data_IF_561040237459
#
_entry.id   IF_561040237459
#
_cell.length_a   1.000
_cell.length_b   1.000
_cell.length_c   1.000
_cell.angle_alpha   90.00
_cell.angle_beta   90.00
_cell.angle_gamma   90.00
#
_symmetry.space_group_name_H-M   'P 1'
#
loop_
_entity.id
_entity.type
_entity.pdbx_description
1 polymer ?
#
# COMPACT_ATOMS: atom_id res chain seq x y z
N UNK A 1 16.84 4.87 7.72
CA UNK A 1 15.45 4.68 7.95
C UNK A 1 15.10 6.35 8.74
N UNK A 2 13.58 6.79 8.62
CA UNK A 2 13.30 8.29 8.67
C UNK A 2 13.95 9.24 7.82
N UNK A 3 14.16 8.92 6.67
CA UNK A 3 15.08 10.35 5.66
C UNK A 3 13.78 10.92 4.89
N UNK A 4 12.71 9.82 4.76
CA UNK A 4 11.56 10.58 4.02
C UNK A 4 10.35 10.76 4.64
N UNK A 5 9.10 11.29 4.43
CA UNK A 5 7.58 11.40 4.68
C UNK A 5 7.17 9.80 5.03
N UNK A 6 5.85 9.85 5.78
CA UNK A 6 5.22 8.59 5.76
C UNK A 6 4.65 8.42 4.15
N UNK A 7 4.65 7.16 3.98
CA UNK A 7 3.72 6.55 2.68
C UNK A 7 2.51 7.43 2.27
N UNK A 8 1.77 7.65 3.45
CA UNK A 8 0.19 7.97 3.40
C UNK A 8 -0.17 9.66 2.99
N UNK A 9 0.82 10.29 3.20
CA UNK A 9 1.14 11.55 2.90
C UNK A 9 1.85 11.83 1.76
N UNK A 10 3.13 11.07 1.25
CA UNK A 10 3.61 11.28 -0.23
C UNK A 10 2.46 10.80 -1.25
N UNK A 11 1.61 9.83 -0.57
CA UNK A 11 0.98 8.97 -2.03
C UNK A 11 -0.43 10.01 -2.27
N UNK A 12 -1.04 10.41 -0.75
CA UNK A 12 -2.11 11.29 -0.92
C UNK A 12 -1.50 12.65 -1.85
N UNK A 13 -0.24 13.28 -1.82
CA UNK A 13 -0.29 14.43 -2.34
C UNK A 13 -0.01 14.20 -3.98
N UNK A 14 0.67 13.26 -4.04
CA UNK A 14 0.85 12.85 -5.25
C UNK A 14 -0.19 12.37 -6.39
N UNK A 15 -1.57 12.11 -5.67
CA UNK A 15 -2.50 11.89 -6.18
C UNK A 15 -3.52 13.26 -6.20
N UNK A 16 -3.47 13.71 -4.89
CA UNK A 16 -4.74 14.93 -5.28
C UNK A 16 -3.61 16.15 -6.53
N UNK A 17 -1.98 15.81 -6.52
CA UNK A 17 -1.51 16.88 -7.12
C UNK A 17 -1.59 16.56 -8.87
N UNK A 18 -1.55 15.24 -9.15
CA UNK A 18 -1.50 14.55 -10.55
C UNK A 18 -3.41 14.63 -11.01
N UNK A 19 -4.33 14.87 -10.11
CA UNK A 19 -5.79 14.63 -10.26
C UNK A 19 -5.73 16.37 -10.77
N UNK A 20 -5.45 17.68 -9.73
CA UNK A 20 -5.25 18.88 -10.30
C UNK A 20 -4.78 19.16 -11.30
N UNK A 21 -4.03 18.39 -12.21
CA UNK A 21 -3.15 18.95 -13.07
C UNK A 21 -3.60 17.83 -14.46
N UNK A 22 -4.29 17.38 -14.04
CA UNK A 22 -5.55 16.27 -15.07
C UNK A 22 -3.99 15.04 -15.50
N UNK A 23 -3.57 14.92 -14.65
CA UNK A 23 -2.18 14.02 -15.15
C UNK A 23 -2.08 12.67 -14.42
N UNK A 24 -2.89 12.53 -13.67
CA UNK A 24 -3.60 11.25 -12.68
C UNK A 24 -3.60 9.96 -13.81
N UNK A 25 -4.17 10.14 -15.04
CA UNK A 25 -4.76 9.04 -15.79
C UNK A 25 -3.42 8.38 -16.45
N UNK A 26 -2.18 9.46 -16.63
CA UNK A 26 -1.21 8.67 -17.29
C UNK A 26 0.13 8.78 -16.45
N UNK A 27 -0.31 7.78 -15.32
CA UNK A 27 0.51 7.41 -14.77
C UNK A 27 0.05 6.15 -13.65
N UNK A 28 0.49 5.06 -13.62
CA UNK A 28 0.25 4.22 -12.17
C UNK A 28 1.20 4.71 -10.99
N UNK A 29 0.52 5.04 -10.10
CA UNK A 29 1.27 5.56 -8.53
C UNK A 29 1.14 4.13 -8.10
N UNK A 30 2.31 3.94 -7.45
CA UNK A 30 2.60 3.07 -6.79
C UNK A 30 3.36 3.32 -5.54
N UNK A 31 3.09 2.48 -4.34
CA UNK A 31 3.66 3.13 -2.73
C UNK A 31 3.97 1.95 -2.33
N UNK A 32 5.28 2.36 -1.82
CA UNK A 32 5.70 1.28 -0.88
C UNK A 32 6.15 1.98 0.62
N UNK A 33 6.97 1.75 1.40
CA UNK A 33 6.96 1.83 2.78
C UNK A 33 6.44 1.17 4.56
N UNK A 34 6.70 -0.20 4.03
CA UNK A 34 6.20 -0.85 5.43
C UNK A 34 4.92 -1.48 5.34
N UNK A 35 4.27 -1.38 4.47
CA UNK A 35 2.68 -2.08 3.94
C UNK A 35 3.08 -3.82 4.24
N UNK A 36 1.98 -4.17 5.10
CA UNK A 36 2.35 -5.29 6.18
C UNK A 36 1.39 -6.18 5.92
N UNK A 37 -0.23 -5.49 5.93
CA UNK A 37 -1.38 -6.36 6.10
C UNK A 37 -2.50 -5.37 4.57
N UNK A 38 -3.33 -6.65 4.97
CA UNK A 38 -4.35 -6.25 3.89
C UNK A 38 -4.89 -4.84 3.71
N UNK A 39 -5.41 -4.62 5.48
CA UNK A 39 -5.70 -2.82 5.71
C UNK A 39 -4.80 -2.19 5.27
N UNK A 40 -3.29 -2.23 5.42
CA UNK A 40 -2.41 -1.44 4.85
C UNK A 40 -2.88 -1.14 3.47
N UNK A 41 -2.58 -2.26 2.55
CA UNK A 41 -3.02 -2.57 0.78
C UNK A 41 -4.54 -1.41 0.52
N UNK A 42 -5.79 -1.85 1.36
CA UNK A 42 -7.07 -0.86 1.63
C UNK A 42 -6.80 0.10 1.63
N UNK A 43 -6.01 0.66 2.53
CA UNK A 43 -5.85 2.41 2.81
C UNK A 43 -4.87 2.82 1.43
N UNK A 44 -4.04 2.40 0.95
CA UNK A 44 -3.38 2.64 0.26
C UNK A 44 -3.64 2.81 -1.22
N UNK A 45 -4.90 1.53 -0.98
CA UNK A 45 -5.80 1.92 -2.60
C UNK A 45 -7.09 3.07 -1.87
N UNK A 46 -7.65 3.25 -1.50
CA UNK A 46 -8.23 4.59 -1.12
C UNK A 46 -7.57 5.91 -0.91
N UNK A 47 -6.51 6.11 -0.53
CA UNK A 47 -5.32 7.09 -0.75
C UNK A 47 -4.75 7.43 -1.97
N UNK A 48 -5.29 6.03 -3.10
CA UNK A 48 -5.02 6.39 -4.82
C UNK A 48 -3.97 5.46 -5.18
N UNK A 49 -3.10 4.28 -4.45
CA UNK A 49 -2.54 3.40 -5.21
C UNK A 49 -2.77 2.60 -5.84
N UNK A 50 -2.42 2.04 -6.84
CA UNK A 50 -2.82 0.88 -7.24
C UNK A 50 -1.67 -0.28 -7.66
N UNK A 51 -0.47 -0.20 -7.26
CA UNK A 51 0.71 -0.91 -6.91
C UNK A 51 0.98 -0.68 -5.94
N UNK A 52 1.46 -1.90 -4.85
CA UNK A 52 2.26 -1.97 -3.63
C UNK A 52 3.48 -2.55 -3.93
N UNK A 53 4.35 -1.96 -2.90
CA UNK A 53 5.45 -2.62 -2.85
C UNK A 53 5.55 -3.50 -1.53
N UNK A 54 5.80 -4.77 -0.82
CA UNK A 54 6.17 -5.23 0.53
C UNK A 54 7.12 -6.18 0.04
N UNK A 55 8.56 -5.58 1.22
CA UNK A 55 9.06 -6.33 1.12
C UNK A 55 9.50 -7.03 2.37
N UNK A 56 9.58 -5.77 3.23
CA UNK A 56 10.07 -6.31 4.72
C UNK A 56 9.40 -7.04 5.52
N UNK A 57 8.04 -7.49 5.14
CA UNK A 57 7.20 -8.30 5.27
C UNK A 57 7.24 -10.15 4.94
N UNK A 58 7.56 -9.58 3.52
CA UNK A 58 7.69 -10.73 2.77
C UNK A 58 9.33 -11.58 2.94
N UNK A 59 10.52 -10.81 3.68
CA UNK A 59 11.51 -11.08 4.52
C UNK A 59 11.29 -11.54 6.06
N UNK A 60 10.42 -11.49 6.66
CA UNK A 60 10.25 -12.22 7.71
C UNK A 60 9.71 -13.46 7.50
N UNK A 61 8.40 -13.40 6.36
CA UNK A 61 8.09 -14.65 6.44
C UNK A 61 9.38 -15.98 5.78
N UNK A 62 9.76 -15.37 5.17
CA UNK A 62 11.03 -16.19 5.18
C UNK A 62 12.37 -16.51 6.07
N UNK A 63 11.88 -15.53 7.44
CA UNK A 63 12.72 -16.05 9.03
C UNK A 63 13.63 -14.75 8.99
N UNK A 64 13.49 -14.03 8.06
CA UNK A 64 14.19 -12.87 9.23
C UNK A 64 13.64 -11.91 10.01
N UNK A 65 14.51 -11.47 11.07
CA UNK A 65 14.47 -11.11 12.35
C UNK A 65 14.71 -9.83 12.67
N UNK A 66 14.67 -8.89 11.72
CA UNK A 66 14.63 -7.34 11.47
C UNK A 66 16.25 -6.76 12.23
N UNK A 67 17.35 -8.08 12.27
CA UNK A 67 18.55 -6.98 13.08
C UNK A 67 19.17 -5.91 12.43
N UNK A 68 18.47 -5.55 10.95
CA UNK A 68 19.32 -4.24 10.38
C UNK A 68 20.67 -4.75 9.78
N UNK A 69 21.24 -5.89 9.95
CA UNK A 69 22.84 -5.61 9.37
C UNK A 69 22.88 -6.64 7.92
N UNK A 70 22.16 -6.08 7.32
CA UNK A 70 22.13 -6.39 5.96
C UNK A 70 23.32 -6.29 4.91
N UNK A 71 23.52 -4.90 5.45
CA UNK A 71 24.74 -4.40 4.88
C UNK A 71 26.47 -4.74 5.31
N UNK A 72 26.50 -5.32 6.41
CA UNK A 72 27.70 -5.75 6.44
C UNK A 72 28.03 -7.39 6.59
N UNK A 73 27.12 -8.24 5.46
CA UNK A 73 27.17 -9.23 4.97
C UNK A 73 27.01 -10.43 6.34
N UNK A 74 26.31 -9.87 7.27
CA UNK A 74 26.66 -10.28 8.67
C UNK A 74 25.28 -11.11 9.27
N UNK A 75 24.32 -11.09 8.48
CA UNK A 75 22.79 -11.68 8.62
C UNK A 75 22.88 -12.88 8.99
N UNK A 76 22.77 -12.89 11.07
CA UNK A 76 22.29 -14.11 11.67
C UNK A 76 21.62 -15.45 11.15
N UNK A 77 20.40 -14.88 10.25
CA UNK A 77 19.81 -16.12 9.93
C UNK A 77 20.11 -16.01 8.32
N UNK A 78 21.15 -15.89 7.50
CA UNK A 78 21.12 -16.42 6.64
C UNK A 78 20.16 -15.40 5.53
N UNK A 79 19.54 -14.89 6.01
CA UNK A 79 18.71 -14.10 4.68
C UNK A 79 19.00 -13.12 3.58
N UNK A 80 20.28 -12.41 4.31
CA UNK A 80 21.13 -11.39 3.55
C UNK A 80 22.27 -11.32 3.78
N UNK A 81 22.96 -12.55 3.13
CA UNK A 81 24.47 -12.77 3.29
C UNK A 81 25.40 -13.82 2.55
N UNK A 82 26.08 -13.35 2.08
CA UNK A 82 27.02 -14.85 0.93
C UNK A 82 28.05 -15.25 1.84
N UNK A 83 28.51 -14.75 2.95
CA UNK A 83 28.64 -16.30 3.92
C UNK A 83 28.30 -17.51 4.29
N UNK A 84 28.82 -18.44 3.79
CA UNK A 84 28.25 -19.71 3.11
C UNK A 84 27.65 -20.18 4.51
N UNK A 85 28.56 -20.13 6.24
CA UNK A 85 27.92 -20.79 7.15
C UNK A 85 26.54 -20.24 7.83
N UNK A 86 26.63 -18.70 7.63
CA UNK A 86 25.35 -18.06 7.46
C UNK A 86 24.60 -18.04 6.85
N UNK A 87 24.55 -18.84 5.48
CA UNK A 87 23.34 -19.17 4.38
C UNK A 87 22.87 -20.53 4.65
N UNK A 88 23.51 -21.45 5.21
CA UNK A 88 22.93 -22.62 6.07
C UNK A 88 21.96 -22.50 7.23
N UNK A 89 21.92 -21.52 7.84
CA UNK A 89 21.27 -21.01 8.86
C UNK A 89 19.49 -20.49 7.94
N UNK A 90 19.97 -20.46 6.68
CA UNK A 90 18.21 -19.73 5.62
C UNK A 90 17.50 -20.73 5.68
N UNK A 91 16.21 -20.46 6.88
CA UNK A 91 15.21 -21.34 6.83
C UNK A 91 14.12 -21.00 5.68
N UNK A 92 13.97 -20.25 4.92
CA UNK A 92 13.05 -19.80 3.78
C UNK A 92 12.48 -20.35 2.90
N UNK A 93 11.06 -20.71 2.36
CA UNK A 93 10.63 -21.48 1.61
C UNK A 93 9.82 -20.76 0.69
N UNK A 94 9.44 -20.83 -0.51
CA UNK A 94 8.51 -19.89 -1.23
C UNK A 94 7.27 -20.19 -0.46
N UNK A 95 6.99 -21.22 -0.44
CA UNK A 95 5.37 -21.84 0.16
C UNK A 95 5.05 -20.36 1.32
N UNK A 96 6.14 -19.93 2.07
CA UNK A 96 6.03 -19.53 3.21
C UNK A 96 5.19 -17.95 2.62
N UNK A 97 5.95 -17.23 1.40
CA UNK A 97 5.92 -16.18 0.76
C UNK A 97 4.66 -16.61 0.15
N UNK A 98 4.14 -17.20 -1.10
CA UNK A 98 2.79 -17.81 -1.05
C UNK A 98 1.97 -17.56 0.22
N UNK A 99 1.85 -18.26 1.15
CA UNK A 99 1.21 -18.75 2.17
C UNK A 99 0.93 -16.88 3.02
N UNK A 100 1.85 -15.88 3.05
CA UNK A 100 1.45 -14.74 3.18
C UNK A 100 1.07 -14.05 2.82
N UNK A 101 1.43 -13.67 1.41
CA UNK A 101 0.64 -12.96 0.23
C UNK A 101 -1.11 -13.10 0.09
N UNK A 102 -1.76 -15.12 0.54
CA UNK A 102 -2.93 -15.32 0.40
C UNK A 102 -3.75 -15.16 1.20
N UNK A 103 -3.00 -14.48 2.75
CA UNK A 103 -3.06 -14.12 3.89
C UNK A 103 -3.71 -12.72 3.75
N UNK A 104 -2.93 -12.14 2.83
CA UNK A 104 -2.99 -10.49 2.71
C UNK A 104 -3.87 -10.53 1.95
N UNK A 105 -4.38 -10.94 0.59
CA UNK A 105 -5.47 -11.09 -0.13
C UNK A 105 -6.82 -11.41 0.54
N UNK A 106 -6.44 -12.61 1.18
CA UNK A 106 -7.80 -12.72 1.95
C UNK A 106 -8.64 -12.04 2.58
N UNK A 107 -7.64 -11.16 3.88
CA UNK A 107 -8.06 -9.88 4.61
C UNK A 107 -8.49 -8.68 3.51
N UNK A 108 -7.75 -8.63 2.29
CA UNK A 108 -8.08 -7.44 1.61
C UNK A 108 -9.69 -7.76 0.92
N UNK A 109 -10.05 -8.91 0.65
CA UNK A 109 -11.45 -9.34 0.13
C UNK A 109 -12.17 -9.42 1.26
N UNK A 110 -12.00 -9.65 2.38
CA UNK A 110 -12.84 -9.31 4.06
C UNK A 110 -12.99 -7.99 3.76
N UNK A 111 -12.44 -7.12 4.04
CA UNK A 111 -12.53 -5.89 4.02
C UNK A 111 -13.28 -5.32 2.97
N UNK A 112 -13.15 -5.43 1.62
CA UNK A 112 -13.95 -4.89 0.64
C UNK A 112 -15.56 -6.10 1.23
N UNK A 113 -15.71 -7.12 0.95
CA UNK A 113 -16.95 -7.36 1.09
C UNK A 113 -17.65 -6.88 2.34
N UNK A 114 -17.11 -5.99 3.26
CA UNK A 114 -17.51 -5.66 4.72
C UNK A 114 -17.95 -4.13 4.40
N UNK A 115 -17.40 -3.52 3.29
CA UNK A 115 -17.44 -2.20 2.78
C UNK A 115 -18.50 -2.21 1.57
N UNK A 116 -18.77 -3.44 1.06
CA UNK A 116 -19.90 -3.25 0.21
C UNK A 116 -18.88 -3.53 -1.67
N UNK A 117 -17.64 -3.53 -1.40
CA UNK A 117 -17.35 -3.08 -2.91
C UNK A 117 -16.22 -4.72 -3.55
N UNK A 118 -16.89 -4.72 -4.61
CA UNK A 118 -16.28 -5.75 -5.53
C UNK A 118 -14.67 -6.16 -5.80
N UNK A 119 -14.38 -5.01 -6.14
CA UNK A 119 -12.87 -5.25 -6.78
C UNK A 119 -12.01 -3.75 -5.56
N UNK A 120 -10.88 -3.82 -5.85
CA UNK A 120 -9.73 -3.19 -5.03
C UNK A 120 -10.12 -1.69 -5.93
N UNK A 121 -10.20 -1.88 -7.15
CA UNK A 121 -10.19 -0.90 -8.34
C UNK A 121 -11.02 0.09 -7.83
N UNK A 122 -12.43 -0.26 -7.37
CA UNK A 122 -13.37 0.28 -7.24
C UNK A 122 -13.18 1.62 -5.62
N UNK A 123 -12.04 1.29 -5.41
CA UNK A 123 -12.05 1.81 -4.16
C UNK A 123 -10.69 3.03 -3.94
N UNK A 124 -10.23 2.72 -5.20
CA UNK A 124 -8.68 3.71 -5.73
C UNK A 124 -8.98 5.29 -5.54
N UNK A 125 -8.39 5.52 -4.68
CA UNK A 125 -8.45 7.24 -4.67
C UNK A 125 -9.90 7.82 -3.98
N UNK A 126 -10.56 6.74 -3.49
CA UNK A 126 -11.90 6.93 -2.63
C UNK A 126 -11.52 7.47 -1.06
N UNK A 127 -10.96 8.26 -1.00
CA UNK A 127 -10.51 9.65 0.26
C UNK A 127 -11.83 9.91 1.07
N UNK A 128 -12.59 9.40 1.12
CA UNK A 128 -14.36 9.96 1.48
C UNK A 128 -14.81 8.91 2.23
N UNK A 129 -14.00 7.59 1.92
CA UNK A 129 -14.17 6.00 2.57
C UNK A 129 -13.52 6.29 4.10
N UNK A 130 -12.18 7.49 4.51
CA UNK A 130 -11.55 7.33 5.35
C UNK A 130 -11.96 8.23 6.34
N UNK A 131 -11.83 8.02 7.80
CA UNK A 131 -12.14 9.02 8.90
C UNK A 131 -10.91 8.90 9.93
N UNK A 132 -10.65 9.83 9.74
CA UNK A 132 -9.46 10.15 11.50
C UNK A 132 -10.39 9.63 12.74
N UNK A 133 -9.85 8.95 13.27
CA UNK A 133 -10.17 8.27 14.89
C UNK A 133 -9.48 8.89 15.99
N UNK A 134 -9.80 9.46 16.48
CA UNK A 134 -9.19 9.73 18.24
C UNK A 134 -8.99 8.53 19.13
N UNK A 135 -7.47 9.06 19.67
CA UNK A 135 -6.96 7.83 19.81
C UNK A 135 -7.19 8.23 21.48
N UNK A 136 -7.91 9.12 22.35
CA UNK A 136 -8.23 9.22 23.57
C UNK A 136 -7.01 9.81 23.78
N UNK A 137 -5.99 10.57 23.50
CA UNK A 137 -4.67 11.23 24.09
C UNK A 137 -4.29 12.60 23.04
N UNK A 138 -3.88 13.54 23.91
CA UNK A 138 -3.68 15.09 23.56
C UNK A 138 -2.52 14.98 22.26
N UNK A 139 -1.57 14.15 22.92
CA UNK A 139 -0.08 14.02 21.79
C UNK A 139 -0.92 13.22 20.45
N UNK A 140 -1.85 12.48 20.50
CA UNK A 140 -2.14 11.25 19.68
C UNK A 140 -3.22 12.24 18.80
N UNK A 141 -3.96 12.71 19.13
CA UNK A 141 -5.42 13.57 18.67
C UNK A 141 -4.41 14.67 18.28
N UNK A 142 -3.49 15.60 18.56
CA UNK A 142 -3.12 16.95 18.17
C UNK A 142 -3.07 17.07 16.25
N UNK A 143 -2.24 15.97 15.71
CA UNK A 143 -2.33 15.88 14.42
C UNK A 143 -3.42 15.83 13.60
N UNK A 144 -3.97 16.67 12.86
CA UNK A 144 -5.26 17.04 11.82
C UNK A 144 -4.62 16.15 10.61
N UNK A 145 -5.34 14.95 10.29
CA UNK A 145 -5.07 14.39 9.29
C UNK A 145 -6.27 14.45 8.15
N UNK A 146 -7.34 15.25 8.65
CA UNK A 146 -8.08 15.59 7.60
C UNK A 146 -7.85 15.91 5.93
N UNK A 147 -6.49 16.77 6.11
CA UNK A 147 -6.10 17.45 4.43
C UNK A 147 -5.81 16.11 3.77
N UNK A 148 -5.50 15.01 4.25
CA UNK A 148 -5.13 13.78 3.53
C UNK A 148 -6.65 12.99 2.92
N UNK A 149 -7.86 13.46 3.32
CA UNK A 149 -8.66 13.03 2.58
C UNK A 149 -9.31 14.00 1.89
N UNK A 150 -8.95 15.29 1.50
CA UNK A 150 -9.47 16.21 0.72
C UNK A 150 -9.40 15.45 -0.91
N UNK A 151 -10.52 15.14 -1.26
CA UNK A 151 -10.37 15.12 -2.92
C UNK A 151 -10.13 15.84 -3.38
N UNK A 152 -9.29 15.81 -4.52
CA UNK A 152 -8.78 17.08 -5.68
C UNK A 152 -10.54 17.07 -6.58
N UNK A 153 -10.65 18.09 -6.78
CA UNK A 153 -11.20 18.05 -8.13
C UNK A 153 -10.60 18.65 -9.60
N UNK A 154 -10.42 17.45 -10.34
CA UNK A 154 -10.31 17.84 -11.82
C UNK A 154 -10.88 18.60 -12.51
N UNK A 155 -11.65 19.20 -12.13
CA UNK A 155 -12.45 20.55 -12.99
C UNK A 155 -13.37 19.72 -13.77
N UNK A 156 -13.78 20.29 -14.87
CA UNK A 156 -14.38 19.62 -16.39
C UNK A 156 -14.12 18.11 -16.77
N UNK A 157 -12.67 17.91 -16.62
CA UNK A 157 -11.88 17.17 -16.86
C UNK A 157 -11.99 15.25 -16.15
N UNK A 158 -12.81 15.17 -15.79
CA UNK A 158 -13.28 14.50 -14.80
C UNK A 158 -12.87 13.07 -14.94
N UNK A 159 -11.55 12.75 -15.09
CA UNK A 159 -10.87 11.41 -15.48
C UNK A 159 -10.14 10.89 -14.09
N UNK A 160 -10.90 10.56 -13.12
CA UNK A 160 -10.46 9.79 -11.77
C UNK A 160 -9.77 8.54 -12.22
N UNK A 161 -9.45 7.96 -11.26
CA UNK A 161 -8.38 6.14 -11.88
C UNK A 161 -9.61 5.44 -11.93
N UNK A 162 -10.73 5.53 -11.09
CA UNK A 162 -12.16 5.42 -10.83
C UNK A 162 -12.92 5.40 -12.42
N UNK A 163 -12.56 6.43 -12.76
CA UNK A 163 -13.46 6.58 -13.96
C UNK A 163 -12.79 5.67 -15.24
N UNK A 164 -11.51 5.32 -15.66
CA UNK A 164 -10.88 4.65 -16.60
C UNK A 164 -10.89 3.24 -16.39
N UNK A 165 -11.28 2.81 -15.45
CA UNK A 165 -11.75 1.53 -15.23
C UNK A 165 -13.05 1.26 -15.50
N UNK A 166 -14.33 2.35 -15.13
CA UNK A 166 -15.44 1.92 -15.33
C UNK A 166 -15.48 1.60 -17.22
N UNK A 167 -15.16 2.54 -17.61
CA UNK A 167 -15.45 3.05 -19.03
C UNK A 167 -14.66 1.60 -19.44
N UNK A 168 -13.64 0.69 -19.44
CA UNK A 168 -13.12 -0.30 -19.60
C UNK A 168 -14.20 -1.60 -19.59
N UNK A 169 -15.00 -1.35 -18.53
CA UNK A 169 -16.16 -2.58 -18.81
C UNK A 169 -17.39 -1.98 -19.30
N UNK A 170 -17.55 -1.15 -19.74
CA UNK A 170 -18.36 -0.57 -20.46
C UNK A 170 -18.61 -0.36 -22.03
N UNK A 171 -17.31 -0.99 -22.67
CA UNK A 171 -17.06 -1.21 -24.47
C UNK A 171 -18.50 -2.70 -24.49
N UNK A 172 -19.48 -1.92 -25.16
CA UNK A 172 -20.72 -2.61 -25.76
C UNK A 172 -19.59 -3.89 -26.85
N UNK A 173 -19.63 -5.49 -26.43
CA UNK A 173 -19.51 -6.35 -27.86
C UNK A 173 -20.30 -6.03 -28.49
N UNK A 174 -19.59 -5.84 -29.59
CA UNK A 174 -20.27 -5.82 -30.74
C UNK A 174 -20.00 -7.04 -31.62
#
# INVERSE_FOLDING_TARGET
KYVGIPWEMGLTEANQVLTLNNLRHKVTLRTDGGIKTGRDVVIAAMMGAEEYGVATTALVAMGCIMVRQCHSNTCPVGVCTQDEKLREKFTGTPEKVVNLFTFIGTEVREILAKLGFKSLNDIIGRTDLLRQVSKGSPNLDDLDLNPLFVQADAGKNKRSVSYTHLRAHETPLH
#
